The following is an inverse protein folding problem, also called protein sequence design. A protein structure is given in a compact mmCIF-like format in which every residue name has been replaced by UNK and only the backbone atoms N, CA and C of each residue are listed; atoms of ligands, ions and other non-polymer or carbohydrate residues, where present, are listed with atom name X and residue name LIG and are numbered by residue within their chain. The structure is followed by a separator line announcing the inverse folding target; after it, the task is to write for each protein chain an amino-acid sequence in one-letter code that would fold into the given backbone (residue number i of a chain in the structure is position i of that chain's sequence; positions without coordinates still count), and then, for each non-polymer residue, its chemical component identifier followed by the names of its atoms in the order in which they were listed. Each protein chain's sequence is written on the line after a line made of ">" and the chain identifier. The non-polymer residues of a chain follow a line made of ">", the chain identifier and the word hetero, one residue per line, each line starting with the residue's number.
data_IF_817187712396
#
_entry.id   IF_817187712396
#
_cell.length_a   1.000
_cell.length_b   1.000
_cell.length_c   1.000
_cell.angle_alpha   90.00
_cell.angle_beta   90.00
_cell.angle_gamma   90.00
#
_symmetry.space_group_name_H-M   'P 1'
#
loop_
_entity.id
_entity.type
_entity.pdbx_description
1 polymer ?
#
# COMPACT_ATOMS: atom_id res chain seq x y z
N UNK A 1 -2.52 45.14 6.75
CA UNK A 1 -1.53 43.67 6.83
C UNK A 1 -2.91 42.74 6.49
N UNK A 2 -3.97 42.76 6.89
CA UNK A 2 -5.26 42.26 6.86
C UNK A 2 -5.78 42.26 4.79
N UNK A 3 -5.45 43.03 4.76
CA UNK A 3 -5.53 43.47 2.97
C UNK A 3 -4.15 42.66 2.09
N UNK A 4 -3.37 43.04 2.45
CA UNK A 4 -2.11 42.53 1.96
C UNK A 4 -2.30 40.51 2.28
N UNK A 5 -2.50 40.57 3.56
CA UNK A 5 -2.52 38.73 3.70
C UNK A 5 -3.54 38.25 2.56
N UNK A 6 -4.69 39.00 2.32
CA UNK A 6 -5.75 38.63 1.37
C UNK A 6 -5.47 38.12 -0.15
N UNK A 7 -4.75 39.30 -0.10
CA UNK A 7 -4.15 39.61 -1.66
C UNK A 7 -2.85 38.26 -2.04
N UNK A 8 -2.29 37.86 -0.69
CA UNK A 8 -1.54 36.66 -1.33
C UNK A 8 -2.01 35.49 -1.29
N UNK A 9 -3.43 35.22 -0.31
CA UNK A 9 -4.14 33.95 -0.30
C UNK A 9 -4.97 33.81 -1.77
N UNK A 10 -4.85 34.96 -2.39
CA UNK A 10 -5.68 34.69 -3.42
C UNK A 10 -4.46 34.11 -4.90
N UNK A 11 -3.38 35.16 -4.12
CA UNK A 11 -2.47 34.81 -5.00
C UNK A 11 -1.66 33.41 -5.18
N UNK A 12 -1.99 32.50 -4.21
CA UNK A 12 -1.48 31.05 -3.80
C UNK A 12 -2.42 30.40 -4.40
N UNK A 13 -4.20 30.56 -4.30
CA UNK A 13 -4.68 29.71 -5.25
C UNK A 13 -4.37 29.47 -6.59
N UNK A 14 -4.30 31.08 -7.27
CA UNK A 14 -3.99 31.12 -8.76
C UNK A 14 -2.83 30.31 -9.53
N UNK A 15 -1.15 30.04 -7.57
CA UNK A 15 -0.33 29.37 -7.89
C UNK A 15 0.10 28.13 -8.18
N UNK A 16 -1.14 27.48 -7.40
CA UNK A 16 -1.92 26.15 -7.90
C UNK A 16 -2.01 25.75 -9.17
N UNK A 17 -2.56 26.83 -10.19
CA UNK A 17 -2.67 26.48 -11.66
C UNK A 17 -1.91 26.35 -12.61
N UNK A 18 -1.49 25.63 -13.49
CA UNK A 18 -0.16 25.36 -14.18
C UNK A 18 -0.13 26.61 -14.94
N UNK A 19 -1.60 26.86 -15.77
CA UNK A 19 -1.41 28.11 -17.17
C UNK A 19 -1.03 29.63 -16.39
N UNK A 20 -1.71 30.03 -15.16
CA UNK A 20 -1.80 31.01 -14.24
C UNK A 20 -0.41 31.16 -14.03
N UNK A 21 0.20 30.29 -13.40
CA UNK A 21 1.54 30.19 -12.90
C UNK A 21 2.72 30.69 -13.68
N UNK A 22 2.70 30.77 -15.37
CA UNK A 22 3.51 31.28 -16.13
C UNK A 22 3.31 32.90 -16.41
N UNK A 23 2.00 33.18 -15.83
CA UNK A 23 1.92 34.57 -15.98
C UNK A 23 1.66 35.38 -14.90
N UNK A 24 1.77 34.77 -13.48
CA UNK A 24 2.69 35.05 -12.31
C UNK A 24 3.86 35.14 -12.45
N UNK A 25 4.60 34.82 -12.92
CA UNK A 25 5.98 34.19 -13.22
C UNK A 25 6.50 35.46 -13.63
N UNK A 26 5.65 36.50 -14.95
CA UNK A 26 6.35 37.65 -15.55
C UNK A 26 5.81 38.71 -14.76
N UNK A 27 5.19 38.82 -13.75
CA UNK A 27 4.66 39.85 -12.52
C UNK A 27 6.51 40.05 -11.46
N UNK A 28 7.05 41.42 -10.93
CA UNK A 28 7.25 41.50 -9.78
C UNK A 28 7.31 40.64 -8.42
N UNK A 29 6.00 40.03 -8.46
CA UNK A 29 5.56 39.62 -7.17
C UNK A 29 6.89 38.73 -6.78
N UNK A 30 7.58 38.10 -7.09
CA UNK A 30 8.63 36.89 -6.46
C UNK A 30 9.31 38.06 -5.74
N UNK A 31 10.23 39.13 -6.45
CA UNK A 31 10.77 39.83 -6.42
C UNK A 31 10.36 40.92 -4.60
N UNK A 32 9.52 40.98 -4.40
CA UNK A 32 8.64 42.25 -3.47
C UNK A 32 8.23 41.21 -2.48
N UNK A 33 7.91 39.81 -2.54
CA UNK A 33 7.98 38.90 -1.58
C UNK A 33 9.38 38.71 -1.08
N UNK A 34 10.24 38.24 -1.86
CA UNK A 34 11.54 38.28 -1.12
C UNK A 34 12.71 39.77 -0.49
N UNK A 35 12.04 40.39 -1.21
CA UNK A 35 12.27 41.80 -0.24
C UNK A 35 11.77 42.03 0.47
N UNK A 36 10.49 41.54 0.97
CA UNK A 36 9.87 41.98 2.26
C UNK A 36 10.52 40.72 3.05
N UNK A 37 10.87 39.44 2.98
CA UNK A 37 11.16 38.87 3.27
C UNK A 37 12.40 38.62 4.00
N UNK A 38 13.57 39.46 3.33
CA UNK A 38 15.00 39.57 3.45
C UNK A 38 15.09 41.38 4.88
N UNK A 39 13.90 41.49 4.83
CA UNK A 39 13.99 42.98 5.68
C UNK A 39 13.95 42.18 7.22
N UNK A 40 15.00 43.16 7.35
CA UNK A 40 15.60 42.52 9.04
C UNK A 40 14.90 43.02 9.85
N UNK A 41 13.82 44.33 10.30
CA UNK A 41 12.79 44.37 10.66
C UNK A 41 11.59 44.01 11.12
N UNK A 42 11.45 42.65 10.32
CA UNK A 42 10.80 41.48 10.67
C UNK A 42 10.96 40.67 11.96
N UNK A 43 12.12 40.60 12.15
CA UNK A 43 13.00 39.63 13.16
C UNK A 43 13.08 41.32 14.79
N UNK A 44 12.13 40.66 15.40
CA UNK A 44 12.41 42.12 16.79
C UNK A 44 14.22 41.60 17.55
N UNK A 45 14.43 42.12 18.71
CA UNK A 45 16.15 41.87 18.84
C UNK A 45 16.59 40.70 19.83
N UNK A 46 15.67 39.71 19.74
CA UNK A 46 15.33 37.96 20.18
C UNK A 46 15.32 37.46 19.12
N UNK A 47 15.13 37.81 17.92
CA UNK A 47 14.75 37.29 16.58
C UNK A 47 13.52 36.50 16.48
N UNK A 48 12.22 37.10 17.42
CA UNK A 48 11.56 36.42 17.47
C UNK A 48 10.32 37.52 16.48
N UNK A 49 9.37 37.13 15.64
CA UNK A 49 8.52 37.49 14.98
C UNK A 49 6.89 38.22 15.96
N UNK A 50 6.65 39.04 15.34
CA UNK A 50 5.26 39.82 16.17
C UNK A 50 4.27 39.50 15.17
N UNK A 51 3.18 38.83 16.29
CA UNK A 51 2.02 37.66 15.64
C UNK A 51 1.58 38.02 14.62
N UNK A 52 1.20 39.44 14.52
CA UNK A 52 0.48 40.64 13.22
C UNK A 52 1.13 39.99 12.27
N UNK A 53 2.56 39.54 12.16
CA UNK A 53 3.34 39.67 10.58
C UNK A 53 3.43 37.88 10.34
N UNK A 54 2.75 37.04 11.33
CA UNK A 54 2.83 35.53 11.22
C UNK A 54 1.95 34.98 10.18
N UNK A 55 1.15 35.84 10.24
CA UNK A 55 0.20 35.22 9.04
C UNK A 55 0.80 35.38 7.28
N UNK A 56 1.03 36.43 7.23
CA UNK A 56 2.08 37.51 5.79
C UNK A 56 2.84 36.50 5.61
N UNK A 57 3.67 36.07 6.63
CA UNK A 57 5.33 35.21 6.13
C UNK A 57 4.56 34.05 5.78
N UNK A 58 3.86 33.28 6.71
CA UNK A 58 3.47 31.89 5.82
C UNK A 58 2.84 31.84 4.71
N UNK A 59 1.82 32.61 4.78
CA UNK A 59 1.18 32.90 3.26
C UNK A 59 2.23 33.49 2.07
N UNK A 60 3.34 33.93 2.68
CA UNK A 60 4.27 34.64 0.89
C UNK A 60 5.42 32.79 0.96
N UNK A 61 5.91 32.48 1.95
CA UNK A 61 5.78 31.36 1.66
C UNK A 61 5.59 30.13 0.93
N UNK A 62 4.15 29.94 1.61
CA UNK A 62 3.49 28.67 0.68
C UNK A 62 3.68 29.72 -0.65
N UNK A 63 3.01 30.86 -1.02
CA UNK A 63 3.80 31.58 -2.26
C UNK A 63 4.71 30.87 -3.33
N UNK A 64 5.85 31.13 -2.43
CA UNK A 64 7.02 30.87 -2.75
C UNK A 64 7.57 29.37 -2.98
N UNK A 65 6.55 28.50 -2.15
CA UNK A 65 7.09 26.96 -2.71
C UNK A 65 6.04 26.66 -4.26
N UNK A 66 4.75 27.20 -3.90
CA UNK A 66 4.08 26.87 -5.04
C UNK A 66 4.38 27.15 -6.33
N UNK A 67 4.82 28.42 -6.23
CA UNK A 67 5.78 29.13 -7.71
C UNK A 67 7.09 28.36 -7.70
N UNK A 68 7.87 28.48 -6.92
CA UNK A 68 8.72 26.99 -6.95
C UNK A 68 9.14 26.01 -7.50
N UNK A 69 8.41 25.39 -7.91
CA UNK A 69 7.87 23.98 -8.33
C UNK A 69 7.96 24.61 -9.92
N UNK A 70 8.74 25.50 -10.62
CA UNK A 70 8.99 25.97 -11.90
C UNK A 70 10.43 25.85 -11.76
N UNK A 71 11.28 25.12 -12.41
CA UNK A 71 12.89 25.21 -12.36
C UNK A 71 13.38 26.77 -12.55
N UNK A 72 12.62 27.47 -13.37
CA UNK A 72 13.48 28.92 -13.58
C UNK A 72 13.24 29.53 -12.26
N UNK A 73 12.06 29.55 -11.30
CA UNK A 73 12.08 29.98 -10.15
C UNK A 73 12.58 29.36 -8.98
N UNK A 74 12.74 28.16 -9.08
CA UNK A 74 13.81 27.39 -8.49
C UNK A 74 14.92 28.43 -8.01
N UNK A 75 15.59 28.26 -9.66
CA UNK A 75 16.90 28.89 -9.87
C UNK A 75 16.91 30.28 -8.99
N UNK A 76 15.48 30.66 -9.40
CA UNK A 76 15.97 32.30 -8.93
C UNK A 76 15.67 32.67 -7.82
N UNK A 77 15.24 31.44 -7.20
CA UNK A 77 15.04 31.56 -5.41
C UNK A 77 16.41 31.09 -4.74
N UNK A 78 17.57 29.91 -5.31
CA UNK A 78 18.78 29.53 -5.17
C UNK A 78 19.37 30.97 -4.81
N UNK A 79 19.88 31.34 -6.34
CA UNK A 79 20.24 32.51 -6.17
C UNK A 79 20.25 34.09 -5.54
N UNK A 80 18.99 34.19 -4.75
CA UNK A 80 18.31 34.85 -3.70
C UNK A 80 18.62 34.78 -2.23
N UNK A 81 19.75 33.84 -1.96
CA UNK A 81 19.76 33.94 -0.45
C UNK A 81 18.27 32.96 0.54
N UNK A 82 17.29 32.70 -0.04
CA UNK A 82 16.45 32.07 0.44
C UNK A 82 16.77 31.02 1.23
N UNK A 83 17.49 29.97 1.06
CA UNK A 83 18.11 29.26 2.17
C UNK A 83 18.05 29.78 3.38
N UNK A 84 19.27 30.63 3.61
CA UNK A 84 19.64 31.58 4.63
C UNK A 84 18.31 31.98 5.42
N UNK A 85 17.48 32.65 4.70
CA UNK A 85 15.94 33.00 5.35
C UNK A 85 15.32 32.51 5.84
N UNK A 86 14.88 30.91 5.00
CA UNK A 86 14.27 29.66 5.65
C UNK A 86 14.81 28.91 6.80
N UNK A 87 16.32 29.31 6.87
CA UNK A 87 16.69 28.89 8.19
C UNK A 87 17.09 29.20 8.87
N UNK A 88 16.48 30.40 9.24
CA UNK A 88 15.91 31.42 10.37
C UNK A 88 14.74 31.30 10.78
N UNK A 89 14.28 31.29 9.71
CA UNK A 89 12.30 31.40 9.92
C UNK A 89 12.05 30.22 10.18
N UNK A 90 12.71 28.47 10.31
CA UNK A 90 12.16 27.56 10.60
C UNK A 90 12.77 27.08 12.36
N UNK A 91 13.02 28.63 13.01
CA UNK A 91 13.98 28.65 14.13
C UNK A 91 12.08 28.90 15.26
N UNK A 92 11.42 29.74 14.14
CA UNK A 92 9.95 30.63 14.80
C UNK A 92 9.33 29.36 14.95
N UNK A 93 8.74 29.51 15.98
CA UNK A 93 7.11 28.01 16.66
C UNK A 93 6.04 28.38 16.41
N UNK A 94 6.16 29.33 15.23
CA UNK A 94 4.77 29.62 14.28
C UNK A 94 4.97 28.23 13.32
N UNK A 95 3.48 26.89 13.49
CA UNK A 95 3.05 26.24 12.74
C UNK A 95 3.37 26.15 11.20
N UNK A 96 2.64 26.89 10.38
CA UNK A 96 3.20 27.41 9.28
C UNK A 96 4.42 28.03 8.72
N UNK A 97 5.00 28.66 9.18
CA UNK A 97 6.24 29.40 9.43
C UNK A 97 7.27 28.23 9.38
N UNK A 98 7.36 27.49 10.30
CA UNK A 98 8.27 26.49 10.90
C UNK A 98 8.42 25.46 9.56
N UNK A 99 6.94 24.78 9.40
CA UNK A 99 6.62 23.56 8.42
C UNK A 99 6.96 24.34 7.21
N UNK A 100 6.66 25.39 6.36
CA UNK A 100 6.63 26.29 5.16
C UNK A 100 8.12 26.45 5.23
N UNK A 101 9.32 26.70 5.47
CA UNK A 101 10.35 27.00 6.05
C UNK A 101 11.22 25.82 5.40
N UNK A 102 11.23 24.81 6.20
CA UNK A 102 11.13 23.36 6.01
C UNK A 102 11.42 23.00 4.83
N UNK A 103 10.02 23.03 4.39
CA UNK A 103 9.35 22.39 2.30
C UNK A 103 10.22 23.37 1.61
N UNK A 104 10.53 24.32 1.78
CA UNK A 104 11.14 25.21 0.59
C UNK A 104 12.78 24.78 0.74
N UNK A 105 13.23 24.51 1.97
CA UNK A 105 14.76 24.45 2.00
C UNK A 105 14.68 22.84 1.13
N UNK A 106 13.55 21.78 1.58
CA UNK A 106 13.78 20.55 0.55
C UNK A 106 13.73 20.37 -1.16
N UNK A 107 12.86 21.50 -1.11
CA UNK A 107 12.37 21.82 -2.90
C UNK A 107 13.78 22.71 -3.27
N UNK A 108 14.30 23.54 -2.47
CA UNK A 108 15.58 24.05 -3.36
C UNK A 108 16.65 22.75 -3.19
N UNK A 109 16.80 22.08 -2.25
CA UNK A 109 17.98 20.93 -2.08
C UNK A 109 17.75 20.09 -1.70
N UNK A 110 16.91 19.11 -2.42
CA UNK A 110 16.54 17.92 -2.47
C UNK A 110 17.13 16.20 -1.52
N UNK A 111 18.56 16.55 -2.03
CA UNK A 111 20.11 16.22 -2.10
C UNK A 111 20.67 15.75 -0.84
N UNK A 112 21.04 16.40 -0.11
CA UNK A 112 21.45 17.13 1.24
C UNK A 112 20.98 17.61 2.20
N UNK A 113 19.76 17.44 2.07
CA UNK A 113 18.65 18.11 3.95
C UNK A 113 18.71 16.87 4.95
N UNK A 114 19.81 17.11 5.75
CA UNK A 114 19.45 16.20 6.69
C UNK A 114 19.33 16.73 8.38
N UNK A 115 19.28 18.25 8.72
CA UNK A 115 18.96 18.79 9.37
C UNK A 115 17.33 19.13 9.66
N UNK A 116 16.41 18.98 10.39
CA UNK A 116 15.28 18.67 10.50
C UNK A 116 15.32 19.26 12.30
N UNK A 117 14.89 20.73 12.38
CA UNK A 117 14.82 21.72 13.11
C UNK A 117 13.63 21.14 13.80
N UNK A 118 13.26 21.24 15.72
CA UNK A 118 12.09 20.57 15.94
C UNK A 118 11.10 19.49 15.52
N UNK A 119 11.65 18.16 15.28
CA UNK A 119 10.97 16.92 14.49
C UNK A 119 9.87 17.19 15.06
N UNK A 120 9.68 16.92 16.40
CA UNK A 120 7.83 16.91 16.95
C UNK A 120 6.80 18.11 16.42
N UNK A 121 7.56 19.20 16.29
CA UNK A 121 6.21 20.34 15.63
C UNK A 121 6.34 20.01 14.34
N UNK A 122 7.54 19.41 13.13
CA UNK A 122 7.25 19.33 11.97
C UNK A 122 6.29 18.04 11.59
N UNK A 123 6.36 17.32 12.25
CA UNK A 123 5.95 15.56 12.16
C UNK A 123 4.10 16.04 12.73
N UNK A 124 4.16 16.72 13.83
CA UNK A 124 2.44 17.13 14.00
C UNK A 124 2.15 17.96 12.64
N UNK A 125 2.48 18.84 12.29
CA UNK A 125 2.06 19.94 11.24
C UNK A 125 1.78 19.13 9.93
N UNK A 126 2.79 17.85 9.67
CA UNK A 126 2.85 16.89 8.61
C UNK A 126 1.41 16.15 8.96
N UNK A 127 1.24 15.37 10.23
CA UNK A 127 -0.02 14.83 10.25
C UNK A 127 -1.45 15.47 9.71
N UNK A 128 -1.44 17.00 10.30
CA UNK A 128 -2.62 17.86 10.74
C UNK A 128 -2.58 18.53 9.03
N UNK A 129 -2.07 18.24 8.20
CA UNK A 129 -1.75 18.88 6.86
C UNK A 129 -2.14 17.34 6.21
N UNK A 130 -1.80 16.47 6.26
CA UNK A 130 -1.98 15.26 5.48
C UNK A 130 -4.04 14.69 5.68
N UNK A 131 -3.99 14.65 7.21
CA UNK A 131 -5.60 14.79 7.64
C UNK A 131 -6.75 15.35 6.67
N UNK A 132 -5.82 16.65 6.37
CA UNK A 132 -6.99 17.81 6.38
C UNK A 132 -6.94 17.14 4.14
N UNK A 133 -5.96 17.22 3.88
CA UNK A 133 -5.90 17.00 2.59
C UNK A 133 -6.70 15.86 2.20
N UNK A 134 -6.03 14.44 2.66
CA UNK A 134 -7.34 13.02 2.68
C UNK A 134 -8.56 13.55 2.64
N UNK A 135 -9.33 14.58 3.17
CA UNK A 135 -10.41 14.59 3.55
C UNK A 135 -11.13 15.61 2.35
N UNK A 136 -10.12 16.68 1.11
CA UNK A 136 -10.38 17.61 0.34
C UNK A 136 -10.41 16.74 -1.15
N UNK A 137 -11.82 17.05 -1.25
CA UNK A 137 -12.19 16.47 -2.98
C UNK A 137 -10.56 16.39 -4.10
N UNK A 138 -9.78 17.64 -3.97
CA UNK A 138 -8.74 18.03 -4.46
C UNK A 138 -7.05 17.40 -4.31
N UNK A 139 -7.31 16.79 -2.65
CA UNK A 139 -6.49 16.37 -2.17
C UNK A 139 -5.13 17.19 -2.09
N UNK A 140 -5.30 18.51 -1.51
CA UNK A 140 -4.97 19.68 -1.07
C UNK A 140 -5.24 20.47 0.43
N UNK A 141 -4.72 21.24 0.97
CA UNK A 141 -4.60 21.89 1.58
C UNK A 141 -3.80 23.27 1.64
N UNK A 142 -4.61 24.27 1.86
CA UNK A 142 -3.81 25.72 1.81
C UNK A 142 -2.87 25.45 0.78
N UNK A 143 -2.94 25.30 -0.08
CA UNK A 143 -2.33 25.64 -1.83
C UNK A 143 -1.18 24.25 -1.61
N UNK A 144 -1.34 23.51 -0.99
CA UNK A 144 0.08 21.75 -1.02
C UNK A 144 -0.59 21.04 -1.26
N UNK A 145 -0.41 20.29 -2.34
CA UNK A 145 -0.97 18.96 -2.88
C UNK A 145 -0.53 18.12 -2.17
N UNK A 146 -1.51 16.77 -1.43
CA UNK A 146 -0.77 15.79 -1.01
C UNK A 146 0.25 14.98 -1.57
N UNK A 147 0.75 14.98 -2.79
CA UNK A 147 1.65 13.82 -3.27
C UNK A 147 2.79 14.39 -3.18
N UNK A 148 3.01 16.18 -3.52
CA UNK A 148 4.11 16.72 -2.98
C UNK A 148 4.11 16.58 -1.49
N UNK A 149 3.56 16.67 -0.70
CA UNK A 149 3.67 16.70 0.56
C UNK A 149 4.26 15.35 1.18
N UNK A 150 3.36 14.04 0.69
CA UNK A 150 4.35 13.06 0.76
C UNK A 150 5.73 12.70 0.16
N UNK A 151 5.77 13.56 -1.25
CA UNK A 151 7.35 13.24 -1.55
C UNK A 151 8.12 14.21 -0.53
N UNK A 152 8.34 15.08 0.25
CA UNK A 152 9.25 15.81 0.99
C UNK A 152 9.20 14.74 1.94
N UNK A 153 7.92 14.25 2.59
CA UNK A 153 7.99 13.28 3.64
C UNK A 153 8.97 12.09 3.69
N UNK A 154 9.09 11.65 2.44
CA UNK A 154 10.01 10.77 2.03
C UNK A 154 11.71 10.91 2.01
N UNK A 155 11.86 12.37 1.94
CA UNK A 155 12.81 13.37 2.45
C UNK A 155 13.24 12.84 3.78
N UNK A 156 12.43 13.69 4.60
CA UNK A 156 12.24 13.85 6.18
C UNK A 156 12.60 12.79 6.99
N UNK A 157 11.82 11.71 6.39
CA UNK A 157 12.03 10.39 7.11
C UNK A 157 13.12 9.78 6.93
N UNK A 158 14.29 10.14 6.11
CA UNK A 158 15.69 9.56 6.43
C UNK A 158 16.15 10.27 7.41
N UNK A 159 15.68 11.20 8.20
CA UNK A 159 16.38 11.64 9.67
C UNK A 159 15.38 10.63 10.85
N UNK A 160 16.42 10.28 11.36
CA UNK A 160 15.53 9.06 12.61
C UNK A 160 15.08 10.04 13.22
N UNK A 161 15.19 11.09 14.54
CA UNK A 161 14.74 12.24 15.26
C UNK A 161 12.63 12.42 14.60
N UNK A 162 13.24 12.89 13.59
CA UNK A 162 11.34 13.05 12.68
C UNK A 162 10.86 11.76 12.26
N UNK A 163 11.51 11.05 12.03
CA UNK A 163 11.15 9.52 11.98
C UNK A 163 10.32 8.46 13.04
N UNK A 164 11.17 9.00 14.46
CA UNK A 164 10.87 8.11 15.41
C UNK A 164 9.15 9.49 15.93
N UNK A 165 9.25 10.49 15.84
CA UNK A 165 8.71 12.18 16.27
C UNK A 165 7.41 11.62 15.30
N UNK A 166 7.07 11.20 14.08
CA UNK A 166 6.42 11.05 13.16
C UNK A 166 5.45 9.47 13.63
N UNK A 167 6.13 8.66 13.79
CA UNK A 167 5.64 7.37 14.64
C UNK A 167 4.35 7.28 15.63
N UNK A 168 5.70 8.25 16.70
CA UNK A 168 4.91 8.21 17.69
C UNK A 168 3.89 9.45 17.62
N UNK A 169 3.79 9.94 17.00
CA UNK A 169 2.23 10.82 16.52
C UNK A 169 0.71 10.01 16.43
N UNK A 170 -0.17 10.34 17.36
CA UNK A 170 -1.00 9.75 17.59
C UNK A 170 -1.99 8.94 16.50
N UNK A 171 -2.11 10.27 14.99
CA UNK A 171 -2.85 9.86 13.90
C UNK A 171 -1.63 9.45 12.73
N UNK A 172 -0.19 9.55 12.93
CA UNK A 172 0.45 9.73 12.08
C UNK A 172 0.83 8.35 11.12
N UNK A 173 0.32 6.92 11.79
CA UNK A 173 0.07 5.85 11.25
C UNK A 173 -1.06 5.52 10.43
N UNK A 174 -2.58 6.35 11.32
CA UNK A 174 -4.02 6.06 10.64
C UNK A 174 -3.58 7.46 9.49
N UNK A 175 -3.23 8.17 9.39
CA UNK A 175 -3.35 9.30 8.21
C UNK A 175 -2.33 8.34 7.25
N UNK A 176 -1.37 8.11 7.62
CA UNK A 176 -0.30 7.29 6.48
C UNK A 176 -1.13 6.04 5.48
N UNK A 177 -1.73 5.41 6.37
CA UNK A 177 -2.52 4.08 6.25
C UNK A 177 -3.88 4.44 5.29
N UNK A 178 -4.86 5.75 5.17
CA UNK A 178 -5.38 6.18 4.41
C UNK A 178 -4.73 6.43 3.15
N UNK A 179 -3.42 7.20 2.99
CA UNK A 179 -2.71 7.16 1.80
C UNK A 179 -2.68 6.07 1.12
N UNK A 180 -2.14 4.99 1.73
CA UNK A 180 -1.98 4.00 0.68
C UNK A 180 -3.05 3.36 0.22
N UNK A 181 -4.62 3.49 0.90
CA UNK A 181 -5.73 3.03 0.46
C UNK A 181 -6.62 3.96 -0.35
N UNK A 182 -6.17 4.95 -0.72
CA UNK A 182 -6.55 6.05 -1.56
C UNK A 182 -7.20 5.89 -2.79
N UNK A 183 -6.74 4.52 -3.26
CA UNK A 183 -7.15 4.05 -4.69
C UNK A 183 -8.95 3.16 -4.58
N UNK A 184 -8.51 2.70 -3.65
CA UNK A 184 -10.54 2.16 -3.56
C UNK A 184 -11.48 2.36 -3.39
N UNK A 185 -11.28 3.87 -3.83
CA UNK A 185 -12.68 4.49 -3.93
C UNK A 185 -13.22 4.42 -5.75
N UNK A 186 -13.83 3.32 -6.30
CA UNK A 186 -14.56 3.28 -7.41
C UNK A 186 -13.85 3.64 -8.92
N UNK A 187 -13.02 3.01 -9.11
CA UNK A 187 -12.09 3.09 -10.28
C UNK A 187 -12.85 3.54 -11.66
N UNK A 188 -13.86 2.98 -11.92
CA UNK A 188 -14.47 3.22 -13.05
C UNK A 188 -15.01 4.47 -14.04
N UNK A 189 -15.28 5.69 -12.90
CA UNK A 189 -15.56 7.11 -13.50
C UNK A 189 -13.98 8.14 -13.37
N UNK A 190 -13.16 7.71 -12.64
CA UNK A 190 -11.32 8.51 -12.61
C UNK A 190 -10.94 8.82 -14.22
N UNK A 191 -10.51 10.19 -13.98
CA UNK A 191 -9.67 10.32 -15.67
C UNK A 191 -8.58 9.66 -15.30
N UNK A 192 -7.56 9.74 -16.27
CA UNK A 192 -6.10 9.12 -16.52
C UNK A 192 -5.25 9.78 -15.36
N UNK A 193 -5.27 11.00 -15.66
CA UNK A 193 -4.48 12.54 -14.58
C UNK A 193 -4.59 11.89 -13.07
N UNK A 194 -6.11 11.61 -12.78
CA UNK A 194 -6.30 11.40 -11.36
C UNK A 194 -6.11 10.64 -10.84
N UNK A 195 -5.90 9.46 -11.59
CA UNK A 195 -5.52 7.97 -11.21
C UNK A 195 -4.01 8.07 -11.36
N UNK A 196 -2.90 8.93 -12.13
CA UNK A 196 -1.93 8.81 -11.76
C UNK A 196 -1.26 9.34 -10.53
N UNK A 197 -2.14 10.71 -10.30
CA UNK A 197 -1.61 10.94 -8.98
C UNK A 197 -1.97 10.50 -7.54
N UNK A 198 -3.08 9.60 -7.81
CA UNK A 198 -3.04 8.73 -6.96
C UNK A 198 -2.11 7.72 -6.34
N UNK A 199 -1.83 7.18 -7.83
CA UNK A 199 -0.64 6.00 -7.77
C UNK A 199 0.72 6.30 -7.12
N UNK A 200 0.83 7.68 -7.27
CA UNK A 200 1.98 8.74 -6.48
C UNK A 200 1.94 8.90 -5.41
N UNK A 201 0.48 9.06 -4.87
CA UNK A 201 0.24 9.51 -3.29
C UNK A 201 0.41 7.90 -2.69
N UNK A 202 -0.08 6.62 -2.91
CA UNK A 202 -0.03 5.85 -2.58
C UNK A 202 1.56 5.05 -2.62
N UNK A 203 2.53 5.28 -3.96
CA UNK A 203 3.81 5.40 -4.08
C UNK A 203 4.70 5.58 -2.67
N UNK A 204 4.71 6.88 -2.33
CA UNK A 204 4.85 7.45 -1.34
C UNK A 204 4.29 7.07 -0.21
N UNK A 205 3.37 7.25 0.46
CA UNK A 205 2.82 6.55 1.25
C UNK A 205 3.47 5.10 1.89
N UNK A 206 3.43 4.21 0.87
CA UNK A 206 4.07 2.91 1.75
C UNK A 206 5.24 3.06 1.49
N UNK A 207 6.24 3.70 0.86
CA UNK A 207 7.44 4.47 1.35
C UNK A 207 7.80 5.04 2.65
N UNK A 208 7.28 5.74 2.87
CA UNK A 208 7.17 6.28 4.29
C UNK A 208 6.79 5.75 5.46
N UNK A 209 5.77 4.22 5.09
CA UNK A 209 5.34 3.18 6.22
C UNK A 209 6.30 2.41 6.27
N UNK A 210 7.39 1.88 5.14
CA UNK A 210 8.45 1.14 5.36
C UNK A 210 9.31 1.73 5.97
N UNK A 211 9.69 2.68 6.48
CA UNK A 211 10.50 3.09 7.25
C UNK A 211 9.95 3.54 8.79
N UNK A 212 8.61 3.42 8.95
CA UNK A 212 7.79 3.80 9.88
C UNK A 212 7.81 2.64 10.78
N UNK A 213 7.52 1.48 10.07
CA UNK A 213 7.64 -0.16 10.38
C UNK A 213 8.90 -0.74 11.04
N UNK A 214 9.90 0.08 11.24
CA UNK A 214 11.11 0.05 11.81
C UNK A 214 11.13 0.73 13.09
N UNK A 215 10.29 1.50 13.34
CA UNK A 215 10.21 2.19 14.88
C UNK A 215 9.00 1.68 16.03
N UNK A 216 9.61 1.00 16.86
CA UNK A 216 8.86 0.42 18.17
C UNK A 216 7.75 -0.21 17.76
N UNK A 217 7.51 -1.26 18.67
CA UNK A 217 6.20 -2.42 18.96
C UNK A 217 4.80 -1.31 18.25
N UNK A 218 4.46 -0.37 19.27
CA UNK A 218 3.29 0.15 18.63
C UNK A 218 2.97 0.87 17.29
N UNK A 219 4.31 1.11 16.92
CA UNK A 219 3.74 1.19 15.28
C UNK A 219 3.35 -0.37 14.35
N UNK A 220 3.98 -1.36 15.07
CA UNK A 220 3.80 -2.75 13.98
C UNK A 220 2.29 -2.87 14.91
N UNK A 221 1.60 -2.63 16.19
CA UNK A 221 0.85 -3.29 16.38
C UNK A 221 -0.54 -2.18 15.43
N UNK A 222 -0.33 -1.13 15.18
CA UNK A 222 -0.96 -0.03 14.78
C UNK A 222 -1.80 -0.25 13.20
N UNK A 223 -0.61 -0.83 12.30
CA UNK A 223 -0.45 -1.52 11.44
C UNK A 223 -1.00 -2.33 10.95
N UNK A 224 -0.79 -3.69 12.08
CA UNK A 224 -1.25 -5.11 12.05
C UNK A 224 -2.81 -4.72 12.07
N UNK A 225 -3.59 -4.19 13.03
CA UNK A 225 -4.75 -3.99 13.06
C UNK A 225 -5.57 -3.30 11.68
N UNK A 226 -4.87 -3.28 10.88
CA UNK A 226 -6.08 -2.20 9.38
C UNK A 226 -5.86 -2.97 8.88
N UNK A 227 -6.65 -3.87 8.89
CA UNK A 227 -7.32 -4.57 7.73
C UNK A 227 -7.59 -4.34 6.14
N UNK A 228 -7.66 -3.02 6.13
CA UNK A 228 -7.89 -2.39 4.66
C UNK A 228 -6.06 -1.88 4.09
N UNK A 229 -5.03 -1.86 5.15
CA UNK A 229 -4.19 -1.50 4.54
C UNK A 229 -3.30 -2.67 4.36
N UNK A 230 -3.55 -3.50 5.20
CA UNK A 230 -2.90 -4.60 4.51
C UNK A 230 -3.61 -5.67 3.14
N UNK A 231 -4.47 -5.44 3.37
CA UNK A 231 -5.61 -5.73 1.49
C UNK A 231 -4.57 -5.21 0.73
N UNK A 232 -4.71 -3.44 0.61
CA UNK A 232 -3.79 -2.83 -0.24
C UNK A 232 -2.18 -3.14 -0.64
N UNK A 233 -1.61 -4.03 0.61
CA UNK A 233 -0.15 -4.02 0.66
C UNK A 233 -0.34 -5.75 -0.22
N UNK A 234 -1.23 -6.75 -0.09
CA UNK A 234 -0.96 -7.43 -1.19
C UNK A 234 -1.30 -7.24 -2.17
N UNK A 235 -2.12 -6.25 -2.90
CA UNK A 235 -2.59 -5.59 -3.90
C UNK A 235 -1.51 -5.28 -4.63
N UNK A 236 -0.61 -4.32 -3.85
CA UNK A 236 0.83 -3.93 -4.32
C UNK A 236 1.90 -4.54 -4.51
N UNK A 237 1.82 -5.80 -3.77
CA UNK A 237 3.40 -7.13 -4.20
C UNK A 237 2.85 -7.46 -5.76
N UNK A 238 1.40 -7.24 -6.40
CA UNK A 238 1.24 -7.92 -7.82
C UNK A 238 0.85 -6.80 -8.76
N UNK A 239 0.95 -5.49 -8.30
CA UNK A 239 1.63 -4.72 -9.04
C UNK A 239 2.27 -4.34 -9.98
N UNK A 240 2.36 -3.28 -10.72
CA UNK A 240 3.19 -3.01 -11.63
C UNK A 240 4.59 -2.50 -11.36
N UNK A 241 5.02 -1.77 -10.53
CA UNK A 241 5.79 -0.27 -9.71
C UNK A 241 6.66 -1.66 -8.72
N UNK A 242 7.56 -1.75 -9.00
CA UNK A 242 9.07 -2.55 -8.28
C UNK A 242 9.47 -2.30 -7.20
N UNK A 243 9.14 -0.38 -7.38
CA UNK A 243 9.71 0.07 -5.92
C UNK A 243 8.69 -0.37 -4.81
N UNK A 244 7.82 -0.05 -5.15
CA UNK A 244 5.98 -0.39 -4.45
C UNK A 244 6.53 -1.74 -4.07
N UNK A 245 6.08 -2.64 -5.18
CA UNK A 245 6.49 -4.09 -4.48
C UNK A 245 7.61 -4.61 -3.13
N UNK A 246 9.25 -3.94 -3.20
CA UNK A 246 9.92 -3.94 -2.66
C UNK A 246 9.46 -3.80 -1.44
N UNK A 247 8.96 -2.72 -1.30
CA UNK A 247 8.27 -1.42 0.13
C UNK A 247 6.89 -2.72 0.62
N UNK A 248 6.17 -3.10 -0.04
CA UNK A 248 5.53 -3.63 0.33
C UNK A 248 5.58 -4.77 0.76
N UNK A 249 6.47 -5.74 -0.01
CA UNK A 249 6.74 -7.48 0.81
C UNK A 249 7.97 -6.88 2.46
N UNK A 250 8.80 -5.80 2.04
CA UNK A 250 9.91 -5.46 3.05
C UNK A 250 8.53 -5.27 4.53
N UNK A 251 7.37 -4.41 4.49
CA UNK A 251 6.57 -4.23 5.86
C UNK A 251 5.83 -5.40 5.65
N UNK A 252 5.48 -6.39 5.06
CA UNK A 252 4.55 -7.62 5.22
C UNK A 252 5.83 -8.50 6.36
N UNK A 253 6.76 -8.51 5.89
CA UNK A 253 8.21 -9.36 6.85
C UNK A 253 8.32 -8.46 7.75
N UNK A 254 8.13 -7.51 7.91
CA UNK A 254 8.32 -6.50 9.43
C UNK A 254 7.24 -6.63 10.02
N UNK A 255 5.88 -7.08 9.81
CA UNK A 255 4.85 -7.39 10.00
C UNK A 255 4.64 -8.81 10.76
N UNK A 256 5.38 -9.46 10.24
CA UNK A 256 5.24 -10.98 10.17
C UNK A 256 4.08 -11.66 9.47
N UNK A 257 3.98 -13.00 9.73
CA UNK A 257 2.73 -13.61 8.78
C UNK A 257 1.37 -13.82 9.33
N UNK A 258 1.47 -13.39 10.78
CA UNK A 258 0.55 -13.06 11.68
C UNK A 258 -0.27 -11.88 10.98
N UNK A 259 0.36 -11.03 11.10
CA UNK A 259 -0.92 -10.13 10.57
C UNK A 259 -1.72 -10.62 8.81
N UNK A 260 -1.42 -10.77 7.84
CA UNK A 260 -1.43 -11.37 6.63
C UNK A 260 -2.68 -12.38 7.25
N UNK A 261 -2.25 -13.26 8.38
CA UNK A 261 -3.61 -14.49 8.85
C UNK A 261 -4.42 -13.97 9.81
N UNK A 262 -4.56 -12.55 10.30
CA UNK A 262 -5.41 -11.77 10.94
C UNK A 262 -6.28 -11.51 9.64
N UNK A 263 -6.02 -10.90 9.00
CA UNK A 263 -6.95 -10.23 8.04
C UNK A 263 -7.47 -11.43 7.24
N UNK A 264 -7.17 -12.50 6.98
CA UNK A 264 -7.46 -13.65 6.54
C UNK A 264 -9.02 -14.20 7.41
N UNK A 265 -8.94 -13.62 8.78
CA UNK A 265 -9.76 -13.90 9.76
C UNK A 265 -10.98 -12.82 9.61
N UNK A 266 -11.00 -11.58 9.58
CA UNK A 266 -11.50 -10.52 9.66
C UNK A 266 -12.53 -10.33 8.23
N UNK A 267 -12.27 -11.18 7.04
CA UNK A 267 -12.68 -11.13 6.29
C UNK A 267 -13.92 -12.29 5.98
N UNK A 268 -13.94 -13.42 6.94
CA UNK A 268 -14.05 -14.60 7.33
C UNK A 268 -15.33 -13.84 8.47
N UNK A 269 -15.55 -12.83 8.65
CA UNK A 269 -16.28 -12.13 10.12
C UNK A 269 -17.12 -11.01 9.36
N UNK A 270 -16.80 -10.35 8.76
CA UNK A 270 -17.37 -9.42 7.41
C UNK A 270 -18.18 -9.75 6.92
N UNK A 271 -18.09 -11.41 5.85
CA UNK A 271 -18.60 -11.95 5.31
C UNK A 271 -20.06 -12.73 5.82
N UNK A 272 -19.70 -12.57 7.24
CA UNK A 272 -20.79 -13.11 8.29
C UNK A 272 -21.73 -12.35 8.27
N UNK A 273 -21.67 -10.85 8.70
CA UNK A 273 -22.10 -9.39 8.74
C UNK A 273 -23.02 -9.16 7.33
N UNK A 274 -22.17 -9.16 6.50
CA UNK A 274 -22.93 -8.28 4.76
C UNK A 274 -24.27 -9.83 4.52
N UNK A 275 -23.95 -11.12 4.79
CA UNK A 275 -25.07 -12.17 4.93
C UNK A 275 -26.30 -11.46 6.16
N UNK A 276 -26.32 -10.96 6.73
CA UNK A 276 -27.33 -10.67 8.09
C UNK A 276 -28.65 -9.71 7.38
N UNK A 277 -27.93 -8.77 6.25
CA UNK A 277 -28.92 -7.13 6.34
C UNK A 277 -29.91 -7.54 4.42
N UNK A 278 -30.11 -8.52 4.24
CA UNK A 278 -30.73 -9.44 3.12
C UNK A 278 -31.50 -10.28 3.49
N UNK A 279 -31.97 -10.40 4.68
CA UNK A 279 -33.18 -11.09 4.68
C UNK A 279 -34.09 -11.29 5.55
N UNK A 280 -35.00 -10.13 6.21
CA UNK A 280 -36.19 -10.28 6.98
C UNK A 280 -36.63 -11.76 6.59
N UNK A 281 -37.40 -12.20 7.34
CA UNK A 281 -38.53 -13.30 6.83
C UNK A 281 -38.25 -14.79 6.77
N UNK A 282 -37.78 -15.54 7.72
CA UNK A 282 -38.44 -16.99 7.78
C UNK A 282 -37.74 -17.97 6.74
N UNK A 283 -36.31 -18.49 6.75
CA UNK A 283 -36.09 -19.71 7.50
C UNK A 283 -34.81 -19.72 8.32
N UNK A 284 -34.67 -20.74 9.36
CA UNK A 284 -33.27 -20.48 10.08
C UNK A 284 -32.60 -21.77 9.66
N UNK A 285 -31.28 -21.16 8.80
CA UNK A 285 -30.22 -22.20 8.61
C UNK A 285 -29.30 -21.76 10.04
N UNK A 286 -29.01 -22.62 10.79
CA UNK A 286 -28.11 -22.51 11.99
C UNK A 286 -27.08 -22.86 11.37
N UNK A 287 -25.88 -22.21 10.64
CA UNK A 287 -24.53 -22.26 10.04
C UNK A 287 -23.97 -22.29 11.62
N UNK A 288 -23.35 -23.60 12.12
CA UNK A 288 -22.64 -24.43 13.12
C UNK A 288 -21.11 -24.05 12.42
N UNK A 289 -20.29 -24.13 12.95
CA UNK A 289 -18.21 -23.76 12.48
C UNK A 289 -18.49 -25.74 12.00
N UNK A 290 -19.73 -26.72 11.85
CA UNK A 290 -19.38 -28.06 11.45
C UNK A 290 -19.49 -28.29 9.83
N UNK A 291 -18.58 -29.49 9.59
CA UNK A 291 -18.02 -29.61 8.17
C UNK A 291 -19.36 -30.11 7.88
N UNK A 292 -20.18 -29.18 6.85
CA UNK A 292 -21.58 -29.86 5.86
C UNK A 292 -21.44 -31.19 5.48
N UNK A 293 -21.31 -32.38 5.43
CA UNK A 293 -20.28 -33.62 4.73
C UNK A 293 -20.97 -33.90 2.81
N UNK A 294 -21.70 -32.98 2.79
CA UNK A 294 -22.96 -32.62 2.04
C UNK A 294 -22.12 -31.97 0.51
N UNK A 295 -21.37 -30.95 1.06
CA UNK A 295 -20.57 -29.94 -0.09
C UNK A 295 -20.18 -30.76 -1.29
N UNK A 296 -20.83 -30.78 -2.37
CA UNK A 296 -20.10 -31.92 -3.65
C UNK A 296 -19.06 -30.91 -4.07
N UNK A 297 -17.83 -31.21 -4.56
CA UNK A 297 -16.58 -31.14 -5.20
C UNK A 297 -16.07 -31.60 -6.44
N UNK A 298 -15.52 -31.04 -7.95
CA UNK A 298 -15.13 -31.74 -8.65
C UNK A 298 -13.51 -31.86 -8.89
N UNK A 299 -12.69 -30.81 -8.05
CA UNK A 299 -11.54 -30.79 -8.18
C UNK A 299 -11.25 -30.46 -6.41
N UNK A 300 -10.09 -31.17 -6.33
CA UNK A 300 -8.92 -30.91 -5.12
C UNK A 300 -7.83 -29.96 -5.48
N UNK A 301 -7.34 -28.44 -4.96
CA UNK A 301 -6.09 -28.31 -5.21
C UNK A 301 -5.53 -28.21 -3.81
N UNK A 302 -4.14 -28.86 -3.84
CA UNK A 302 -3.41 -29.21 -2.84
C UNK A 302 -2.05 -28.15 -2.98
N UNK A 303 -2.02 -27.00 -2.16
CA UNK A 303 -0.68 -26.39 -2.34
C UNK A 303 0.20 -26.11 -1.27
N UNK A 304 1.26 -25.47 -0.75
CA UNK A 304 2.11 -24.88 0.32
C UNK A 304 1.82 -23.39 0.46
N UNK A 305 1.42 -23.31 1.85
CA UNK A 305 1.05 -21.92 2.28
C UNK A 305 2.34 -21.23 2.50
N UNK A 306 2.97 -21.28 1.00
CA UNK A 306 3.43 -20.29 1.12
C UNK A 306 3.19 -19.43 0.00
N UNK A 307 3.59 -17.64 0.22
CA UNK A 307 2.89 -16.54 -0.60
C UNK A 307 3.11 -17.38 -2.35
N UNK A 308 3.74 -17.58 -2.56
CA UNK A 308 4.24 -17.75 -4.01
C UNK A 308 3.48 -19.19 -4.70
N UNK A 309 2.82 -20.46 -4.43
CA UNK A 309 2.40 -21.14 -4.08
C UNK A 309 0.86 -21.08 -4.34
N UNK A 310 0.45 -20.22 -3.18
CA UNK A 310 -0.57 -19.69 -2.77
C UNK A 310 -0.97 -19.10 -3.77
N UNK A 311 -0.83 -17.72 -4.61
CA UNK A 311 -0.64 -17.12 -5.62
C UNK A 311 -0.88 -17.85 -7.09
N UNK A 312 -0.31 -18.88 -7.44
CA UNK A 312 -0.80 -19.42 -8.53
C UNK A 312 -2.00 -20.57 -8.57
N UNK A 313 -1.98 -21.34 -7.13
CA UNK A 313 -3.28 -21.62 -6.57
C UNK A 313 -4.89 -21.53 -6.63
N UNK A 314 -4.51 -19.90 -6.47
CA UNK A 314 -5.79 -18.81 -6.67
C UNK A 314 -5.58 -18.60 -7.86
N UNK A 315 -4.98 -18.56 -8.79
CA UNK A 315 -5.02 -18.28 -10.35
C UNK A 315 -5.80 -19.28 -10.76
N UNK A 316 -5.47 -20.59 -10.52
CA UNK A 316 -5.74 -22.14 -10.82
C UNK A 316 -7.32 -21.82 -10.34
N UNK A 317 -7.26 -21.77 -8.93
CA UNK A 317 -8.79 -22.04 -8.57
C UNK A 317 -9.96 -21.13 -9.23
N UNK A 318 -9.55 -19.71 -9.31
CA UNK A 318 -10.38 -18.50 -10.02
C UNK A 318 -10.85 -19.28 -11.42
N UNK A 319 -9.86 -19.65 -12.70
CA UNK A 319 -10.15 -20.10 -13.73
C UNK A 319 -10.91 -21.14 -13.62
N UNK A 320 -10.49 -22.42 -13.16
CA UNK A 320 -11.48 -23.85 -12.73
C UNK A 320 -12.82 -23.18 -12.69
N UNK A 321 -12.98 -22.18 -11.36
CA UNK A 321 -14.53 -21.49 -10.95
C UNK A 321 -15.05 -21.02 -12.09
N UNK A 322 -14.03 -20.43 -12.73
CA UNK A 322 -14.98 -19.59 -14.01
C UNK A 322 -15.78 -20.41 -15.17
N UNK A 323 -14.68 -21.78 -15.04
CA UNK A 323 -15.16 -22.92 -16.08
C UNK A 323 -16.16 -23.66 -15.50
N UNK A 324 -17.06 -23.51 -14.20
CA UNK A 324 -17.94 -24.25 -13.94
C UNK A 324 -17.47 -25.18 -12.47
N UNK A 325 -16.12 -25.63 -12.92
CA UNK A 325 -15.89 -26.59 -11.65
C UNK A 325 -16.22 -25.88 -10.29
N UNK A 326 -16.88 -27.23 -9.59
CA UNK A 326 -16.53 -26.91 -7.86
C UNK A 326 -15.43 -27.29 -7.21
N UNK A 327 -14.29 -26.11 -6.76
CA UNK A 327 -12.94 -26.05 -6.75
C UNK A 327 -12.85 -26.20 -5.12
N UNK A 328 -12.85 -27.46 -4.55
CA UNK A 328 -12.11 -27.57 -2.99
C UNK A 328 -10.40 -26.97 -2.85
N UNK A 329 -10.38 -25.84 -2.45
CA UNK A 329 -9.49 -25.58 -1.60
C UNK A 329 -9.27 -24.58 -0.71
N UNK A 330 -8.29 -25.17 0.58
CA UNK A 330 -8.46 -24.86 1.55
C UNK A 330 -8.64 -22.92 2.26
N UNK A 331 -9.27 -22.28 1.71
CA UNK A 331 -10.13 -21.11 1.20
C UNK A 331 -11.21 -21.55 2.87
N UNK A 332 -11.73 -22.76 2.78
CA UNK A 332 -12.74 -22.75 3.78
C UNK A 332 -12.39 -23.27 5.13
N UNK A 333 -11.51 -23.63 5.25
CA UNK A 333 -11.11 -24.21 6.69
C UNK A 333 -9.41 -24.51 7.22
N UNK A 334 -9.00 -24.62 8.93
CA UNK A 334 -8.14 -25.14 9.18
C UNK A 334 -7.81 -26.77 8.39
N UNK A 335 -6.64 -26.80 7.76
CA UNK A 335 -5.92 -28.09 7.45
C UNK A 335 -6.08 -29.12 8.93
N UNK A 336 -7.75 -29.66 9.11
CA UNK A 336 -7.78 -31.25 9.71
C UNK A 336 -6.98 -32.21 8.89
N UNK A 337 -6.31 -33.05 8.80
CA UNK A 337 -6.36 -34.04 7.87
C UNK A 337 -7.42 -34.62 8.08
N UNK A 338 -8.15 -35.43 9.36
CA UNK A 338 -9.63 -36.03 9.07
C UNK A 338 -10.34 -35.18 7.37
N UNK A 339 -10.09 -34.29 7.44
CA UNK A 339 -11.07 -33.26 6.13
C UNK A 339 -10.86 -33.69 4.86
N UNK A 340 -9.60 -33.61 4.91
CA UNK A 340 -8.72 -34.55 3.61
C UNK A 340 -8.67 -35.51 3.23
N UNK A 341 -9.05 -36.35 4.36
CA UNK A 341 -9.25 -37.67 4.48
C UNK A 341 -10.71 -38.06 4.04
N UNK A 342 -11.93 -36.99 4.52
CA UNK A 342 -13.23 -37.38 4.04
C UNK A 342 -13.18 -36.77 2.57
N UNK A 343 -12.57 -35.58 2.06
CA UNK A 343 -12.40 -35.78 0.41
C UNK A 343 -12.08 -36.35 -0.17
N UNK A 344 -10.52 -36.96 -0.01
CA UNK A 344 -9.76 -37.86 -0.86
C UNK A 344 -10.56 -38.90 -1.17
N UNK A 345 -11.64 -39.58 0.06
CA UNK A 345 -12.43 -40.74 -0.07
C UNK A 345 -13.44 -40.71 -1.22
N UNK A 346 -13.57 -39.58 -1.74
CA UNK A 346 -14.42 -39.34 -3.12
C UNK A 346 -13.65 -39.71 -4.64
N UNK A 347 -12.58 -40.33 -4.32
CA UNK A 347 -11.59 -40.10 -5.73
C UNK A 347 -11.36 -39.41 -6.77
N UNK A 348 -12.27 -38.30 -6.27
CA UNK A 348 -11.85 -37.11 -7.28
C UNK A 348 -11.01 -36.29 -7.36
N UNK A 349 -10.32 -35.68 -8.67
CA UNK A 349 -9.11 -35.44 -9.23
C UNK A 349 -8.52 -34.31 -8.50
N UNK A 350 -7.05 -34.65 -8.29
CA UNK A 350 -6.11 -33.37 -6.67
C UNK A 350 -4.97 -33.30 -7.74
N UNK A 351 -4.72 -31.62 -7.54
CA UNK A 351 -3.66 -30.63 -7.84
C UNK A 351 -3.05 -30.44 -7.40
N UNK A 352 -1.61 -31.21 -7.24
CA UNK A 352 -0.12 -31.22 -6.40
C UNK A 352 0.24 -30.47 -7.24
N UNK A 353 0.23 -28.50 -6.53
CA UNK A 353 1.01 -27.67 -6.66
C UNK A 353 2.60 -28.12 -6.47
N UNK A 354 3.44 -27.99 -7.19
CA UNK A 354 5.05 -28.92 -6.71
C UNK A 354 6.08 -27.30 -7.18
N UNK A 355 6.38 -27.14 -5.44
CA UNK A 355 7.40 -26.17 -5.45
C UNK A 355 8.29 -27.22 -4.51
N UNK A 356 9.66 -26.57 -4.04
CA UNK A 356 10.68 -26.68 -3.06
C UNK A 356 10.04 -26.67 -1.50
N UNK A 357 9.08 -25.74 -1.42
CA UNK A 357 7.95 -25.78 -0.59
C UNK A 357 7.03 -26.46 -0.05
N UNK A 358 6.84 -27.28 -1.02
CA UNK A 358 5.42 -28.20 -1.22
C UNK A 358 6.10 -29.49 -0.63
N UNK A 359 6.78 -29.67 -1.15
CA UNK A 359 8.00 -30.81 -1.21
C UNK A 359 8.34 -30.85 0.65
N UNK A 360 8.77 -29.73 1.04
CA UNK A 360 8.66 -29.67 2.37
C UNK A 360 8.30 -29.58 3.59
N UNK A 361 6.96 -29.84 3.27
CA UNK A 361 5.41 -29.53 4.09
C UNK A 361 5.50 -31.01 4.19
N UNK A 362 5.26 -31.34 5.31
CA UNK A 362 4.86 -32.72 5.74
C UNK A 362 3.22 -32.46 6.19
N UNK A 363 2.66 -31.56 5.73
CA UNK A 363 0.99 -31.60 5.74
C UNK A 363 0.67 -32.20 3.96
N UNK A 364 1.08 -31.27 3.13
CA UNK A 364 1.32 -31.61 1.95
C UNK A 364 1.98 -32.72 1.70
N UNK A 365 2.87 -33.69 1.67
CA UNK A 365 3.17 -34.78 1.92
C UNK A 365 1.93 -36.16 2.72
N UNK A 366 0.92 -36.01 3.95
CA UNK A 366 0.56 -36.54 4.10
C UNK A 366 -0.43 -36.24 3.54
N UNK A 367 -0.78 -35.21 2.59
CA UNK A 367 -2.15 -35.02 1.38
C UNK A 367 -1.99 -35.96 0.59
N UNK A 368 -0.82 -36.26 0.19
CA UNK A 368 -0.78 -36.61 -1.27
C UNK A 368 -0.56 -38.15 -1.03
N UNK A 369 0.61 -38.39 -0.18
CA UNK A 369 0.17 -40.18 0.22
C UNK A 369 -1.12 -40.41 0.78
N UNK A 370 -2.15 -40.04 1.38
CA UNK A 370 -3.54 -40.43 1.68
C UNK A 370 -3.81 -40.20 0.12
N UNK A 371 -4.17 -39.54 -0.67
CA UNK A 371 -4.75 -39.42 -2.01
C UNK A 371 -4.02 -40.91 -2.67
N UNK A 372 -2.67 -41.28 -2.67
CA UNK A 372 -2.35 -42.47 -3.53
C UNK A 372 -2.67 -43.55 -2.82
N UNK A 373 -2.87 -43.45 -1.43
CA UNK A 373 -3.65 -44.80 -0.65
C UNK A 373 -4.24 -44.54 -1.53
N UNK A 374 -5.31 -44.18 -1.95
CA UNK A 374 -7.21 -44.06 -1.86
C UNK A 374 -7.44 -44.38 -3.45
N UNK A 375 -5.93 -44.43 -4.53
CA UNK A 375 -6.50 -44.27 -5.40
C UNK A 375 -6.80 -43.06 -6.36
N UNK A 376 -6.86 -41.94 -5.95
CA UNK A 376 -7.32 -40.56 -5.96
C UNK A 376 -6.70 -39.94 -7.05
N UNK A 377 -6.85 -39.42 -8.53
CA UNK A 377 -5.89 -39.08 -9.48
C UNK A 377 -5.52 -37.75 -9.27
N UNK A 378 -4.05 -38.20 -8.75
CA UNK A 378 -3.10 -37.03 -9.07
C UNK A 378 -2.50 -36.28 -10.29
N UNK A 379 -3.01 -35.11 -9.97
CA UNK A 379 -2.89 -34.19 -11.79
C UNK A 379 -1.66 -33.19 -10.82
N UNK A 380 0.04 -33.12 -11.29
CA UNK A 380 0.96 -31.74 -10.97
C UNK A 380 1.33 -31.08 -11.61
N UNK A 381 1.31 -30.15 -10.82
CA UNK A 381 1.25 -28.98 -11.50
C UNK A 381 2.47 -28.23 -10.89
N UNK A 382 3.77 -27.43 -11.80
CA UNK A 382 4.43 -27.30 -11.21
C UNK A 382 4.39 -25.43 -11.19
N UNK A 383 4.91 -25.08 -9.98
CA UNK A 383 4.26 -23.48 -9.50
C UNK A 383 5.50 -23.04 -8.93
N UNK A 384 6.88 -23.76 -8.94
CA UNK A 384 7.81 -22.76 -8.76
C UNK A 384 9.08 -23.35 -10.01
N UNK A 385 9.52 -21.90 -10.59
CA UNK A 385 10.21 -21.96 -11.72
C UNK A 385 11.58 -23.01 -11.61
N UNK A 386 11.35 -23.98 -12.26
CA UNK A 386 13.33 -24.37 -12.66
C UNK A 386 13.21 -25.58 -11.19
N UNK A 387 12.13 -25.61 -10.52
CA UNK A 387 11.80 -26.67 -9.55
C UNK A 387 12.07 -28.09 -10.20
N UNK A 388 12.70 -29.11 -10.07
CA UNK A 388 13.09 -30.78 -10.28
C UNK A 388 12.71 -31.24 -8.86
N UNK A 389 11.14 -32.28 -9.65
CA UNK A 389 10.97 -33.39 -8.79
C UNK A 389 11.79 -33.96 -8.01
N UNK A 390 12.14 -34.45 -7.11
CA UNK A 390 12.81 -35.09 -6.36
C UNK A 390 12.54 -35.77 -5.13
N UNK A 391 13.13 -36.76 -4.34
CA UNK A 391 12.99 -37.46 -3.20
C UNK A 391 11.39 -37.81 -3.07
N UNK A 392 10.58 -38.11 -2.07
CA UNK A 392 9.35 -38.69 -1.31
C UNK A 392 8.00 -38.04 -2.25
N UNK A 393 8.29 -36.79 -3.25
CA UNK A 393 7.78 -36.31 -4.03
C UNK A 393 7.31 -37.27 -5.42
N UNK A 394 8.93 -37.46 -5.79
CA UNK A 394 8.65 -38.35 -7.38
C UNK A 394 8.34 -39.61 -7.20
N UNK A 395 8.51 -40.06 -6.05
CA UNK A 395 8.07 -41.55 -5.88
C UNK A 395 6.91 -42.02 -5.63
N UNK A 396 5.68 -40.80 -5.29
CA UNK A 396 4.53 -40.54 -4.94
C UNK A 396 3.66 -40.19 -6.09
N UNK A 397 3.88 -39.28 -7.08
CA UNK A 397 3.88 -38.80 -8.35
C UNK A 397 4.07 -39.84 -9.33
N UNK A 398 4.75 -40.84 -9.46
CA UNK A 398 4.53 -42.25 -10.28
C UNK A 398 5.28 -41.40 -11.65
N UNK A 399 6.13 -41.43 -11.68
CA UNK A 399 6.83 -40.82 -12.98
C UNK A 399 6.08 -39.58 -13.61
N UNK A 400 4.76 -39.41 -13.39
CA UNK A 400 3.66 -38.12 -14.06
C UNK A 400 4.64 -37.31 -14.66
N UNK A 401 4.19 -36.22 -15.80
CA UNK A 401 5.07 -35.11 -16.12
C UNK A 401 4.66 -34.18 -15.82
N UNK A 402 5.28 -33.04 -14.48
CA UNK A 402 4.33 -32.09 -14.09
C UNK A 402 4.01 -30.90 -15.39
N UNK A 403 2.85 -30.37 -15.42
CA UNK A 403 2.18 -29.23 -16.22
C UNK A 403 2.69 -28.33 -15.79
N UNK A 404 3.93 -27.31 -16.74
CA UNK A 404 4.63 -25.92 -16.15
C UNK A 404 3.75 -24.82 -16.42
N UNK A 405 3.08 -24.68 -14.84
CA UNK A 405 2.43 -22.96 -14.96
C UNK A 405 3.54 -22.29 -14.62
N UNK A 406 4.77 -21.92 -14.57
CA UNK A 406 5.68 -20.87 -14.14
C UNK A 406 5.83 -20.25 -15.67
N UNK A 407 5.43 -20.70 -16.94
CA UNK A 407 6.09 -20.15 -17.85
C UNK A 407 5.11 -19.42 -18.53
N UNK A 408 6.21 -18.26 -19.33
CA UNK A 408 4.44 -17.40 -19.98
C UNK A 408 3.78 -17.43 -20.31
N UNK A 409 3.41 -18.40 -20.58
CA UNK A 409 2.21 -18.45 -21.52
C UNK A 409 1.15 -19.53 -20.20
N UNK A 410 0.81 -18.77 -19.41
CA UNK A 410 0.33 -19.31 -18.28
C UNK A 410 -1.37 -20.34 -18.65
N UNK A 411 -2.29 -19.07 -19.66
CA UNK A 411 -3.27 -19.53 -19.90
C UNK A 411 -3.05 -21.04 -20.72
N UNK A 412 -2.15 -20.69 -21.96
CA UNK A 412 -2.01 -22.15 -22.65
C UNK A 412 -1.96 -23.87 -22.08
N UNK A 413 -0.82 -23.33 -20.69
CA UNK A 413 -0.31 -24.95 -19.83
C UNK A 413 -1.41 -25.04 -19.14
N UNK A 414 -2.73 -24.09 -18.63
CA UNK A 414 -3.82 -24.43 -18.14
C UNK A 414 -4.42 -25.21 -18.69
N UNK A 415 -4.62 -24.60 -19.40
CA UNK A 415 -5.89 -26.04 -21.04
C UNK A 415 -5.22 -27.43 -20.41
N UNK A 416 -4.15 -27.90 -20.58
CA UNK A 416 -3.26 -28.99 -20.19
C UNK A 416 -3.74 -29.12 -18.82
N UNK A 417 -4.29 -28.67 -18.02
CA UNK A 417 -4.93 -29.14 -16.71
C UNK A 417 -6.54 -29.46 -16.72
N UNK A 418 -7.16 -28.58 -17.45
CA UNK A 418 -8.39 -29.10 -18.44
C UNK A 418 -8.39 -30.46 -18.45
N UNK A 419 -7.68 -30.54 -19.39
CA UNK A 419 -7.77 -32.04 -20.63
C UNK A 419 -7.18 -32.90 -19.19
N UNK A 420 -6.68 -32.74 -18.59
CA UNK A 420 -6.04 -34.05 -17.64
C UNK A 420 -7.20 -33.74 -16.35
N UNK A 421 -8.12 -33.05 -15.74
CA UNK A 421 -9.00 -32.91 -15.29
C UNK A 421 -10.01 -33.94 -16.04
N UNK A 422 -10.36 -33.34 -17.07
CA UNK A 422 -11.65 -34.15 -18.24
C UNK A 422 -11.27 -35.74 -18.05
N UNK A 423 -10.20 -36.20 -18.97
CA UNK A 423 -9.20 -37.44 -18.70
C UNK A 423 -9.67 -38.21 -17.36
N UNK A 424 -9.90 -37.59 -15.92
CA UNK A 424 -9.84 -38.33 -15.03
C UNK A 424 -11.42 -38.77 -14.54
N UNK A 425 -12.07 -37.66 -15.14
CA UNK A 425 -13.83 -38.03 -15.39
C UNK A 425 -14.32 -38.83 -16.16
N UNK A 426 -13.86 -39.63 -17.22
CA UNK A 426 -13.84 -40.44 -18.18
C UNK A 426 -13.51 -41.96 -17.51
N UNK A 427 -12.81 -41.89 -16.84
CA UNK A 427 -12.34 -43.10 -15.98
C UNK A 427 -13.47 -43.48 -15.00
N UNK A 428 -13.98 -43.00 -14.03
CA UNK A 428 -15.31 -43.16 -13.98
C UNK A 428 -16.61 -43.47 -14.65
#
# INVERSE_FOLDING_TARGET
>A
MTALSHHIKMLNHFAMIRSIRKELLSLPIIDQILSKLEDQSLFDNNGSIANAKHEVIGQSLTLLYNLGVEDEIRSKLKHRNIFSICSKLRLIKDKTIHFMSHFLIIMLDLKTFNDVHEPHLLSKTCVEYIDKCVKEPRLSYEGIKLHRLLKHIEIFVRNDAFTESLAEEKEGILVMTKCVCVINTEEKHLDNQRKEILKRIQQSAVCIIWKLSFYGPTTSKKLKSNDLFIEQLLILLNGTSQKSKQNADAIIWRLGSEAAIRYEQTEKEKHKQRFKKDTTDEDQLNLTDEWDETIPYDVLISYSNIINDVILANKIYNRLSSKGYRVYSEKQGKHRLELIEKAVSKKKPILACLSSTYRASKICMAEIEYANTHSSPIIPVLVEAKYKMQGWLKHVIGGKNPIDLTQKNFNEELLKVFDEIEKTKSLD
#
